data_IF_613826861407
#
_entry.id   IF_613826861407
#
_cell.length_a   1.000
_cell.length_b   1.000
_cell.length_c   1.000
_cell.angle_alpha   90.00
_cell.angle_beta   90.00
_cell.angle_gamma   90.00
#
_symmetry.space_group_name_H-M   'P 1'
#
loop_
_entity.id
_entity.type
_entity.pdbx_description
1 polymer ?
#
# COMPACT_ATOMS: atom_id res chain seq x y z
N UNK A 1 16.44 13.69 21.31
CA UNK A 1 16.59 12.49 21.08
C UNK A 1 16.05 11.47 21.29
N UNK A 2 15.43 11.42 22.68
CA UNK A 2 14.22 10.11 23.08
C UNK A 2 13.25 9.38 22.27
N UNK A 3 12.67 10.61 21.34
CA UNK A 3 11.29 10.37 20.66
C UNK A 3 11.99 9.65 19.38
N UNK A 4 13.26 9.72 18.77
CA UNK A 4 14.12 9.75 17.41
C UNK A 4 14.43 8.09 17.85
N UNK A 5 15.20 8.00 19.23
CA UNK A 5 15.74 6.22 19.57
C UNK A 5 13.97 5.72 19.59
N UNK A 6 12.87 5.80 20.27
CA UNK A 6 11.87 5.39 20.16
C UNK A 6 11.28 4.76 18.59
N UNK A 7 11.15 5.95 17.86
CA UNK A 7 10.63 5.40 16.81
C UNK A 7 11.59 4.51 16.06
N UNK A 8 12.79 4.40 15.85
CA UNK A 8 13.44 3.36 15.58
C UNK A 8 13.43 2.08 15.84
N UNK A 9 13.24 2.41 17.38
CA UNK A 9 13.46 1.04 17.95
C UNK A 9 11.98 0.18 17.80
N UNK A 10 10.87 1.31 17.19
CA UNK A 10 9.46 0.48 16.89
C UNK A 10 9.75 0.14 15.52
N UNK A 11 10.36 0.66 14.65
CA UNK A 11 10.47 0.30 13.03
C UNK A 11 11.30 -0.89 13.21
N UNK A 12 12.67 -1.24 14.43
CA UNK A 12 13.11 -2.65 13.88
C UNK A 12 11.82 -3.57 14.69
N UNK A 13 11.59 -3.28 15.78
CA UNK A 13 10.01 -4.17 16.67
C UNK A 13 9.32 -4.80 15.64
N UNK A 14 8.75 -4.10 14.51
CA UNK A 14 8.03 -4.14 13.55
C UNK A 14 8.85 -4.98 12.44
N UNK A 15 9.72 -4.45 12.24
CA UNK A 15 10.44 -5.38 11.00
C UNK A 15 11.26 -6.90 11.52
N UNK A 16 11.63 -6.95 12.70
CA UNK A 16 12.50 -7.86 13.09
C UNK A 16 11.59 -8.76 14.04
N UNK A 17 10.67 -8.53 15.03
CA UNK A 17 9.91 -9.53 15.76
C UNK A 17 8.39 -9.56 15.34
N UNK A 18 7.58 -8.26 14.76
CA UNK A 18 6.29 -8.57 14.73
C UNK A 18 5.95 -8.96 13.14
N UNK A 19 6.76 -8.40 11.88
CA UNK A 19 6.46 -9.09 10.77
C UNK A 19 6.90 -10.55 10.81
N UNK A 20 7.77 -11.17 10.73
CA UNK A 20 8.20 -12.54 11.11
C UNK A 20 6.83 -13.45 11.32
N UNK A 21 5.86 -12.76 12.59
CA UNK A 21 4.97 -13.60 13.05
C UNK A 21 4.00 -13.41 12.10
N UNK A 22 3.94 -12.10 11.29
CA UNK A 22 2.59 -12.06 10.06
C UNK A 22 3.09 -12.58 9.00
N UNK A 23 4.41 -12.49 8.43
CA UNK A 23 4.69 -13.43 7.71
C UNK A 23 4.66 -14.90 7.86
N UNK A 24 4.75 -15.27 8.60
CA UNK A 24 4.69 -16.97 9.25
C UNK A 24 3.34 -17.47 9.15
N UNK A 25 2.23 -16.44 9.63
CA UNK A 25 0.92 -16.87 9.36
C UNK A 25 0.45 -16.61 7.55
N UNK A 26 1.22 -15.80 6.72
CA UNK A 26 0.44 -15.92 5.39
C UNK A 26 1.64 -17.21 4.92
N UNK A 27 2.57 -17.26 4.72
CA UNK A 27 3.12 -18.89 4.24
C UNK A 27 2.61 -20.13 5.22
N UNK A 28 1.76 -19.97 5.99
CA UNK A 28 1.34 -21.43 6.32
C UNK A 28 0.30 -21.31 5.36
N UNK A 29 -0.36 -20.83 4.47
CA UNK A 29 -1.15 -21.09 3.86
C UNK A 29 -0.83 -21.66 2.69
N UNK A 30 -1.58 -23.06 2.43
CA UNK A 30 -1.04 -23.99 1.68
C UNK A 30 -1.61 -23.73 0.18
N UNK A 31 -0.67 -24.15 -1.01
CA UNK A 31 -1.78 -23.79 -2.24
C UNK A 31 -2.12 -25.23 -2.42
N UNK A 32 -2.98 -25.28 -3.77
CA UNK A 32 -3.76 -26.83 -4.29
C UNK A 32 -3.29 -27.97 -4.22
N UNK A 33 -1.71 -27.67 -4.28
CA UNK A 33 -1.11 -28.56 -4.52
C UNK A 33 -0.22 -28.90 -3.57
N UNK A 34 -0.30 -28.43 -2.44
CA UNK A 34 0.74 -27.91 -1.06
C UNK A 34 1.64 -27.34 -1.70
N UNK A 35 2.25 -26.94 -2.19
CA UNK A 35 2.88 -25.84 -2.64
C UNK A 35 2.96 -24.44 -1.68
N UNK A 36 3.89 -23.48 -1.57
CA UNK A 36 4.03 -22.25 -1.14
C UNK A 36 3.33 -21.06 -1.85
N UNK A 37 3.10 -21.15 -3.27
CA UNK A 37 2.53 -20.50 -4.20
C UNK A 37 1.20 -19.75 -3.82
N UNK A 38 0.61 -19.13 -3.07
CA UNK A 38 -0.68 -19.17 -2.76
C UNK A 38 -0.87 -17.86 -2.01
N UNK A 39 -2.13 -17.37 -2.51
CA UNK A 39 -2.94 -16.22 -1.86
C UNK A 39 -3.88 -16.47 -0.94
N UNK A 40 -4.49 -15.47 -0.26
CA UNK A 40 -5.60 -15.34 0.51
C UNK A 40 -6.82 -16.53 -0.23
N UNK A 41 -7.45 -15.77 -1.20
CA UNK A 41 -8.63 -16.27 -1.92
C UNK A 41 -8.44 -17.02 -3.15
N UNK A 42 -6.63 -17.58 -3.62
CA UNK A 42 -6.14 -18.32 -4.33
C UNK A 42 -5.21 -19.46 -3.61
N UNK A 43 -5.75 -20.18 -2.63
CA UNK A 43 -5.42 -21.16 -1.75
C UNK A 43 -6.20 -22.51 -1.99
N UNK A 44 -5.75 -23.75 -1.28
CA UNK A 44 -6.25 -24.56 -1.36
C UNK A 44 -7.60 -24.48 -0.16
N UNK A 45 -7.66 -23.63 0.81
CA UNK A 45 -8.97 -23.18 1.76
C UNK A 45 -9.05 -22.17 1.68
N UNK A 46 -9.41 -21.54 0.71
CA UNK A 46 -10.11 -19.74 0.26
C UNK A 46 -10.61 -19.07 1.56
N UNK A 47 -11.28 -19.48 2.40
CA UNK A 47 -11.38 -18.83 3.91
C UNK A 47 -10.51 -18.72 4.60
N UNK A 48 -9.98 -19.93 5.12
CA UNK A 48 -8.87 -19.93 5.71
C UNK A 48 -7.81 -19.67 5.30
N UNK A 49 -7.24 -19.09 4.10
CA UNK A 49 -6.18 -18.34 3.73
C UNK A 49 -6.63 -16.74 3.92
N UNK A 50 -7.65 -16.06 3.39
CA UNK A 50 -8.26 -15.52 3.70
C UNK A 50 -8.35 -14.43 5.10
N UNK A 51 -9.02 -15.77 6.02
CA UNK A 51 -8.37 -15.23 7.07
C UNK A 51 -7.28 -15.25 7.98
N UNK A 52 -6.20 -16.18 7.25
CA UNK A 52 -4.75 -16.09 7.65
C UNK A 52 -4.37 -14.71 7.10
N UNK A 53 -4.51 -13.94 6.12
CA UNK A 53 -4.39 -12.92 5.40
C UNK A 53 -4.73 -11.34 6.27
N UNK A 54 -5.92 -11.56 6.78
CA UNK A 54 -7.11 -10.94 7.54
C UNK A 54 -6.18 -10.78 8.88
N UNK A 55 -5.41 -11.30 9.58
CA UNK A 55 -4.87 -11.67 11.21
C UNK A 55 -3.54 -10.97 10.72
N UNK A 56 -2.90 -11.19 9.65
CA UNK A 56 -1.78 -10.52 8.98
C UNK A 56 -1.91 -8.86 9.08
N UNK A 57 -2.80 -8.12 8.65
CA UNK A 57 -3.53 -7.14 8.94
C UNK A 57 -3.56 -6.68 9.62
N UNK A 58 -4.54 -7.45 10.76
CA UNK A 58 -4.89 -7.15 12.65
C UNK A 58 -3.43 -6.84 13.19
N UNK A 59 -2.63 -7.74 13.29
CA UNK A 59 -1.18 -7.36 13.57
C UNK A 59 -0.83 -6.22 13.51
N UNK A 60 -0.36 -5.67 11.72
CA UNK A 60 -0.08 -4.74 11.28
C UNK A 60 -0.52 -3.42 11.86
N UNK A 61 -1.97 -3.38 11.64
CA UNK A 61 -2.63 -2.33 12.32
C UNK A 61 -2.57 -2.30 13.54
N UNK A 62 -2.50 -3.41 14.70
CA UNK A 62 -1.77 -3.12 16.21
C UNK A 62 -0.84 -2.54 16.01
N UNK A 63 0.64 -3.19 15.76
CA UNK A 63 2.05 -2.75 15.68
C UNK A 63 1.41 -1.35 15.28
N UNK A 64 0.93 -0.65 14.16
CA UNK A 64 0.41 0.51 13.81
C UNK A 64 -0.09 1.87 14.72
N UNK A 65 -1.15 0.73 15.42
CA UNK A 65 -1.59 1.67 16.74
C UNK A 65 -0.25 2.16 17.30
N UNK A 66 0.14 1.39 17.74
CA UNK A 66 1.31 1.19 18.84
C UNK A 66 2.24 2.28 18.40
N UNK A 67 2.68 2.14 17.60
CA UNK A 67 3.39 3.30 16.89
C UNK A 67 3.05 4.70 16.85
N UNK A 68 1.60 4.64 16.26
CA UNK A 68 1.13 6.00 16.14
C UNK A 68 0.80 6.65 17.79
N UNK A 69 1.20 6.02 18.51
CA UNK A 69 0.76 6.56 19.76
C UNK A 69 1.96 7.23 20.45
N UNK A 70 2.87 6.56 19.95
CA UNK A 70 4.34 7.18 20.50
C UNK A 70 5.11 8.23 19.93
N UNK A 71 4.90 8.15 18.10
CA UNK A 71 5.33 8.77 17.29
C UNK A 71 4.47 9.30 16.38
N UNK A 72 3.26 9.68 16.52
CA UNK A 72 2.49 10.20 15.50
C UNK A 72 1.98 8.87 14.18
N UNK A 73 1.00 9.41 13.75
CA UNK A 73 0.26 8.51 12.41
C UNK A 73 1.05 8.28 11.45
N UNK A 74 1.69 9.04 10.77
CA UNK A 74 2.74 8.73 9.81
C UNK A 74 3.69 7.29 9.92
N UNK A 75 4.43 7.74 11.72
CA UNK A 75 5.15 6.77 11.66
C UNK A 75 4.56 5.20 12.35
N UNK A 76 3.32 5.30 12.13
CA UNK A 76 1.95 4.50 12.83
C UNK A 76 2.51 3.29 11.44
N UNK A 77 1.42 4.28 10.21
CA UNK A 77 1.48 3.62 8.78
C UNK A 77 2.70 2.93 8.24
N UNK A 78 3.50 3.53 8.53
CA UNK A 78 4.98 2.87 7.89
C UNK A 78 5.77 1.64 8.56
N UNK A 79 5.46 1.63 9.98
CA UNK A 79 5.57 0.49 10.64
C UNK A 79 4.37 -0.15 10.82
N UNK A 80 2.99 -0.63 10.50
CA UNK A 80 2.33 -1.18 9.91
C UNK A 80 2.75 -1.79 8.73
N UNK A 81 2.83 -0.83 7.67
CA UNK A 81 3.56 -1.39 6.16
C UNK A 81 5.08 -2.40 6.07
N UNK A 82 5.89 -2.31 7.36
CA UNK A 82 6.90 -3.07 7.58
C UNK A 82 6.44 -4.28 8.40
N UNK A 83 5.50 -4.45 8.89
CA UNK A 83 4.69 -5.46 9.26
C UNK A 83 4.44 -6.65 7.87
N UNK A 84 3.31 -5.43 7.61
CA UNK A 84 2.78 -6.08 5.90
C UNK A 84 3.63 -6.32 4.65
N UNK A 85 4.94 -6.15 4.65
CA UNK A 85 6.14 -6.25 4.07
C UNK A 85 6.91 -8.07 4.02
N UNK A 86 6.45 -8.33 5.72
CA UNK A 86 6.82 -9.64 5.57
C UNK A 86 5.77 -10.59 5.05
N UNK A 87 4.39 -10.68 5.50
CA UNK A 87 3.07 -10.83 4.37
C UNK A 87 3.08 -10.79 3.48
N UNK A 88 3.97 -10.04 2.71
CA UNK A 88 3.91 -9.78 1.31
C UNK A 88 4.66 -10.60 0.48
N UNK A 89 5.85 -10.38 1.61
CA UNK A 89 7.09 -11.86 1.06
C UNK A 89 7.13 -12.95 0.87
N UNK A 90 5.72 -13.60 2.17
CA UNK A 90 5.21 -14.63 2.34
C UNK A 90 4.81 -15.37 1.52
N UNK A 91 3.88 -14.37 0.97
CA UNK A 91 2.92 -14.60 -0.17
C UNK A 91 3.03 -15.56 -1.92
N UNK A 92 2.32 -16.08 -2.15
CA UNK A 92 2.67 -16.70 -3.70
C UNK A 92 3.52 -15.67 -4.41
N UNK A 93 3.74 -15.73 -5.77
CA UNK A 93 4.27 -15.19 -6.38
C UNK A 93 3.14 -15.26 -7.71
N UNK A 94 2.85 -14.29 -8.06
CA UNK A 94 1.75 -14.38 -9.24
C UNK A 94 1.85 -14.88 -10.86
N UNK A 95 3.25 -14.78 -11.00
CA UNK A 95 3.31 -16.06 -12.78
C UNK A 95 3.38 -17.30 -11.64
N UNK A 96 3.53 -17.45 -10.65
CA UNK A 96 3.62 -19.07 -10.37
C UNK A 96 2.25 -19.41 -10.18
N UNK A 97 1.72 -18.53 -9.36
CA UNK A 97 0.01 -18.93 -9.78
C UNK A 97 -0.72 -19.06 -10.37
N UNK A 98 -0.17 -18.08 -11.75
CA UNK A 98 -0.97 -18.38 -12.97
C UNK A 98 -0.51 -19.56 -14.00
N UNK A 99 0.59 -19.97 -13.51
CA UNK A 99 1.01 -20.90 -14.42
C UNK A 99 0.89 -22.13 -13.94
N UNK A 100 0.59 -22.26 -12.55
CA UNK A 100 -0.08 -23.46 -12.26
C UNK A 100 -1.90 -23.83 -12.49
N UNK A 101 -2.31 -22.38 -12.12
CA UNK A 101 -3.87 -22.44 -12.36
C UNK A 101 -3.93 -22.82 -13.69
N UNK A 102 -3.18 -22.32 -15.00
CA UNK A 102 -3.31 -23.03 -16.63
C UNK A 102 -4.48 -21.38 -17.23
N UNK A 103 -4.57 -20.71 -16.25
CA UNK A 103 -5.62 -19.57 -16.83
C UNK A 103 -5.08 -18.43 -16.30
N UNK A 104 -6.04 -17.09 -16.60
CA UNK A 104 -6.09 -16.14 -15.72
C UNK A 104 -7.26 -15.87 -14.69
N UNK A 105 -7.59 -17.33 -14.61
CA UNK A 105 -8.74 -16.83 -13.21
C UNK A 105 -8.38 -16.46 -12.07
N UNK A 106 -7.29 -16.86 -11.89
CA UNK A 106 -6.81 -15.90 -10.31
C UNK A 106 -6.18 -14.51 -9.91
N UNK A 107 -6.34 -13.93 -11.45
CA UNK A 107 -6.41 -12.36 -11.35
C UNK A 107 -7.93 -11.68 -10.69
N UNK A 108 -9.02 -12.57 -11.40
CA UNK A 108 -9.86 -12.47 -10.39
C UNK A 108 -10.32 -11.79 -8.91
N UNK A 109 -9.58 -13.41 -8.84
CA UNK A 109 -9.56 -13.56 -6.89
C UNK A 109 -8.74 -12.60 -6.45
N UNK A 110 -7.50 -12.72 -6.86
CA UNK A 110 -6.58 -11.55 -6.51
C UNK A 110 -7.06 -10.08 -6.60
N UNK A 111 -7.99 -9.85 -7.52
CA UNK A 111 -8.30 -8.25 -7.40
C UNK A 111 -9.52 -8.63 -6.45
N UNK A 112 -10.64 -9.49 -6.33
CA UNK A 112 -11.34 -9.30 -5.31
C UNK A 112 -10.79 -9.09 -4.00
N UNK A 113 -9.69 -10.05 -3.52
CA UNK A 113 -8.97 -10.32 -2.68
C UNK A 113 -8.26 -9.11 -2.01
N UNK A 114 -7.55 -8.33 -2.97
CA UNK A 114 -7.31 -6.70 -2.87
C UNK A 114 -8.25 -5.60 -2.08
N UNK A 115 -9.85 -5.74 -2.41
CA UNK A 115 -10.61 -5.01 -2.87
C UNK A 115 -11.04 -5.59 -0.72
N UNK A 116 -11.20 -7.14 -0.92
CA UNK A 116 -11.58 -7.02 0.76
C UNK A 116 -10.72 -6.50 1.93
N UNK A 117 -9.24 -7.14 1.72
CA UNK A 117 -8.05 -7.20 2.43
C UNK A 117 -8.06 -5.19 2.43
N UNK A 118 -7.75 -4.71 1.24
CA UNK A 118 -7.49 -3.57 1.22
C UNK A 118 -8.87 -2.60 1.70
N UNK A 119 -9.80 -2.68 1.89
CA UNK A 119 -10.53 -2.59 2.68
C UNK A 119 -10.59 -2.12 4.69
N UNK A 120 -10.13 -3.56 4.83
CA UNK A 120 -10.02 -4.17 5.95
C UNK A 120 -8.62 -3.02 6.17
N UNK A 121 -7.71 -3.07 5.80
CA UNK A 121 -6.31 -2.16 5.69
C UNK A 121 -6.57 -0.40 6.04
N UNK A 122 -8.24 -0.31 4.98
CA UNK A 122 -8.26 1.54 5.33
C UNK A 122 -8.82 1.63 6.75
N UNK A 123 -9.66 0.76 6.74
CA UNK A 123 -10.25 0.79 8.61
C UNK A 123 -9.06 0.69 9.45
N UNK A 124 -7.59 -0.29 9.04
CA UNK A 124 -6.58 -0.11 10.05
C UNK A 124 -5.94 0.94 9.94
N UNK A 125 -6.00 1.44 8.86
CA UNK A 125 -5.18 3.03 8.47
C UNK A 125 -5.91 3.80 9.56
N UNK A 126 -7.57 4.31 9.44
CA UNK A 126 -8.12 5.21 9.89
C UNK A 126 -7.86 4.73 11.54
N UNK A 127 -7.84 3.99 12.60
CA UNK A 127 -7.39 3.60 13.54
C UNK A 127 -5.72 4.22 14.00
N UNK A 128 -5.12 3.57 13.06
CA UNK A 128 -3.66 4.14 13.58
C UNK A 128 -3.90 5.21 13.24
N UNK A 129 -4.68 6.38 12.35
CA UNK A 129 -4.27 7.63 12.02
C UNK A 129 -4.78 8.62 13.50
N UNK A 130 -6.09 8.00 13.75
CA UNK A 130 -7.11 8.61 14.73
C UNK A 130 -5.89 8.24 16.35
N UNK A 131 -5.61 7.21 16.41
CA UNK A 131 -4.52 6.95 17.37
C UNK A 131 -3.30 7.75 17.65
N UNK A 132 -2.86 7.81 16.85
CA UNK A 132 -1.89 9.34 16.30
C UNK A 132 -2.05 10.95 16.94
N UNK A 133 -3.65 11.06 16.49
CA UNK A 133 -3.81 12.58 16.72
C UNK A 133 -3.38 13.00 18.51
N UNK A 134 -2.88 14.33 18.56
CA UNK A 134 -2.54 15.42 19.69
C UNK A 134 -3.48 15.47 20.15
N UNK A 135 -3.91 14.88 21.79
CA UNK A 135 -5.01 15.15 22.34
C UNK A 135 -5.56 16.51 23.20
N UNK A 136 -4.67 17.91 22.27
CA UNK A 136 -5.38 18.60 22.68
C UNK A 136 -5.81 19.73 21.16
N UNK A 137 -5.93 18.62 20.51
CA UNK A 137 -6.69 19.36 19.03
C UNK A 137 -8.06 19.57 19.42
N UNK A 138 -8.47 21.09 18.42
CA UNK A 138 -9.39 21.86 18.54
C UNK A 138 -10.38 21.05 17.80
N UNK A 139 -11.72 21.04 18.05
CA UNK A 139 -12.53 20.20 17.49
C UNK A 139 -12.52 20.92 16.22
N UNK A 140 -12.50 21.93 15.76
CA UNK A 140 -13.03 22.68 14.92
C UNK A 140 -11.78 22.52 13.40
N UNK A 141 -10.98 21.55 13.30
CA UNK A 141 -9.50 20.94 12.80
C UNK A 141 -10.37 19.61 12.10
N UNK A 142 -11.34 18.81 12.80
CA UNK A 142 -11.75 17.58 12.10
C UNK A 142 -12.78 18.01 11.02
N UNK A 143 -12.41 18.04 9.49
CA UNK A 143 -12.94 18.29 8.33
C UNK A 143 -13.51 16.57 8.30
N UNK A 144 -14.96 16.46 8.18
CA UNK A 144 -15.47 15.72 7.39
C UNK A 144 -14.44 15.34 5.80
N UNK A 145 -14.48 14.15 5.95
CA UNK A 145 -14.56 13.55 4.23
C UNK A 145 -15.22 14.08 3.49
N UNK A 146 -16.00 15.26 3.10
CA UNK A 146 -16.89 15.92 2.20
C UNK A 146 -15.91 15.26 0.75
N UNK A 147 -16.87 14.46 -0.02
CA UNK A 147 -16.77 14.26 -1.49
C UNK A 147 -17.24 15.36 -2.14
N UNK A 148 -15.95 15.89 -2.49
CA UNK A 148 -16.03 17.28 -3.40
C UNK A 148 -14.61 17.09 -4.29
N UNK A 149 -15.47 18.06 -5.63
CA UNK A 149 -14.86 17.90 -6.57
C UNK A 149 -13.13 17.43 -6.74
N UNK A 150 -12.39 18.47 -5.60
CA UNK A 150 -10.93 18.26 -5.10
C UNK A 150 -10.21 17.05 -4.73
N UNK A 151 -11.06 16.44 -4.08
CA UNK A 151 -11.11 15.23 -3.40
C UNK A 151 -11.27 14.17 -4.62
N UNK A 152 -12.03 14.41 -5.09
CA UNK A 152 -11.93 13.45 -6.94
C UNK A 152 -10.97 13.69 -7.87
N UNK A 153 -10.57 14.53 -8.29
CA UNK A 153 -9.24 15.20 -9.03
C UNK A 153 -8.01 14.69 -8.21
N UNK A 154 -7.84 14.71 -6.95
CA UNK A 154 -6.74 14.46 -6.14
C UNK A 154 -6.68 12.78 -5.91
N UNK A 155 -7.87 12.23 -5.46
CA UNK A 155 -7.99 10.55 -5.92
C UNK A 155 -7.28 9.93 -7.08
N UNK A 156 -7.90 10.75 -8.37
CA UNK A 156 -7.99 10.69 -9.80
C UNK A 156 -6.31 10.60 -9.99
N UNK A 157 -5.75 11.70 -9.97
CA UNK A 157 -4.34 11.70 -9.95
C UNK A 157 -3.29 10.81 -9.30
N UNK A 158 -3.75 10.82 -8.26
CA UNK A 158 -3.66 9.69 -7.58
C UNK A 158 -3.13 8.22 -7.55
N UNK A 159 -4.34 7.54 -8.08
CA UNK A 159 -4.91 5.82 -8.96
C UNK A 159 -4.01 6.43 -10.49
N UNK A 160 -4.20 7.26 -11.46
CA UNK A 160 -3.17 7.37 -12.32
C UNK A 160 -1.89 6.97 -12.43
N UNK A 161 -1.20 8.52 -11.38
CA UNK A 161 0.03 8.16 -10.90
C UNK A 161 0.25 6.81 -10.32
N UNK A 162 -0.18 5.45 -9.33
CA UNK A 162 0.23 4.62 -8.96
C UNK A 162 0.35 3.62 -10.26
N UNK A 163 -1.14 3.57 -11.08
CA UNK A 163 -1.20 2.58 -11.70
C UNK A 163 0.39 2.62 -12.71
N UNK A 164 0.72 3.80 -13.08
CA UNK A 164 1.63 4.60 -14.31
C UNK A 164 3.04 3.44 -13.66
N UNK A 165 3.00 3.99 -12.11
CA UNK A 165 4.03 3.80 -11.23
C UNK A 165 4.36 2.09 -11.47
N UNK A 166 3.08 1.68 -11.55
CA UNK A 166 3.81 0.10 -10.95
C UNK A 166 3.53 -0.48 -12.14
N UNK A 167 3.02 -0.09 -13.71
CA UNK A 167 3.32 -0.26 -14.95
C UNK A 167 4.96 -0.02 -15.31
N UNK A 168 5.62 0.77 -14.61
CA UNK A 168 7.37 0.96 -15.10
C UNK A 168 8.28 0.16 -14.18
N UNK A 169 7.96 -0.13 -12.88
CA UNK A 169 8.75 -0.99 -11.69
C UNK A 169 8.35 -2.03 -11.69
N UNK A 170 6.99 -2.92 -11.97
CA UNK A 170 7.28 -4.33 -11.91
C UNK A 170 7.30 -5.25 -13.48
N UNK A 171 8.19 -4.64 -13.07
CA UNK A 171 9.07 -5.14 -14.70
C UNK A 171 9.57 -6.85 -14.53
N UNK A 172 9.43 -7.58 -13.36
CA UNK A 172 9.49 -8.98 -13.21
C UNK A 172 8.98 -9.41 -11.46
N UNK A 173 8.43 -10.74 -11.46
CA UNK A 173 7.57 -11.09 -10.84
C UNK A 173 8.15 -11.48 -9.36
N UNK A 174 9.61 -10.67 -9.05
CA UNK A 174 10.19 -10.83 -7.94
C UNK A 174 9.92 -10.09 -6.89
N UNK A 175 9.54 -10.78 -5.68
CA UNK A 175 8.80 -9.95 -4.64
C UNK A 175 9.46 -8.79 -4.17
N UNK A 176 10.81 -8.13 -3.98
CA UNK A 176 11.68 -6.94 -4.10
C UNK A 176 11.19 -5.52 -5.22
N UNK A 177 11.00 -6.47 -6.10
CA UNK A 177 10.51 -5.38 -7.33
C UNK A 177 8.80 -5.37 -7.48
N UNK A 178 7.96 -6.41 -7.10
CA UNK A 178 6.48 -5.92 -7.02
C UNK A 178 6.45 -5.23 -5.81
N UNK A 179 6.76 -5.53 -4.99
CA UNK A 179 6.60 -5.13 -3.89
C UNK A 179 6.93 -3.04 -3.79
N UNK A 180 8.20 -3.23 -4.30
CA UNK A 180 9.08 -1.72 -4.77
C UNK A 180 8.53 -1.19 -5.54
N UNK A 181 7.63 -1.70 -6.31
CA UNK A 181 6.73 -0.93 -7.39
C UNK A 181 5.39 -0.42 -6.58
N UNK A 182 4.67 -1.66 -5.63
CA UNK A 182 3.82 -0.96 -4.68
C UNK A 182 3.73 0.12 -3.88
N UNK A 183 5.21 -0.05 -3.79
CA UNK A 183 5.31 0.95 -2.30
C UNK A 183 5.75 2.32 -3.50
N UNK A 184 6.53 2.56 -4.91
CA UNK A 184 6.49 3.89 -5.30
C UNK A 184 5.02 4.00 -6.26
N UNK A 185 4.43 2.92 -5.77
CA UNK A 185 2.96 3.46 -6.61
C UNK A 185 2.03 4.43 -5.37
N UNK A 186 2.55 3.87 -4.11
CA UNK A 186 1.67 4.84 -2.76
C UNK A 186 2.60 6.14 -3.00
N UNK A 187 3.83 6.80 -2.95
CA UNK A 187 4.92 6.84 -2.74
C UNK A 187 4.44 8.18 -3.85
N UNK A 188 4.33 8.06 -5.49
CA UNK A 188 4.36 9.08 -6.58
C UNK A 188 2.83 9.04 -6.43
N UNK A 189 1.75 8.37 -6.54
CA UNK A 189 0.02 8.45 -6.43
C UNK A 189 0.39 9.49 -5.24
N UNK A 190 0.48 9.30 -3.82
CA UNK A 190 0.44 10.60 -3.16
C UNK A 190 1.40 11.88 -3.48
N UNK A 191 2.01 11.63 -3.80
CA UNK A 191 2.67 12.91 -4.69
C UNK A 191 2.46 13.84 -5.15
N UNK A 192 1.55 12.99 -6.59
CA UNK A 192 0.38 13.81 -7.60
C UNK A 192 -0.37 13.93 -6.79
N UNK A 193 -1.34 13.34 -6.42
CA UNK A 193 -2.68 13.46 -5.61
C UNK A 193 -2.09 14.88 -4.77
N UNK A 194 -0.85 15.46 -4.09
CA UNK A 194 -0.68 16.32 -3.12
C UNK A 194 -0.41 17.75 -4.04
N UNK A 195 -0.36 17.57 -5.45
CA UNK A 195 0.08 18.60 -6.36
C UNK A 195 -1.16 19.02 -6.67
N UNK A 196 -2.25 18.34 -7.13
CA UNK A 196 -3.77 18.72 -7.51
C UNK A 196 -3.99 19.19 -6.50
N UNK A 197 -4.28 18.73 -5.08
CA UNK A 197 -5.02 18.81 -3.69
C UNK A 197 -4.02 18.95 -2.28
N UNK A 198 -3.41 20.12 -2.10
CA UNK A 198 -1.99 19.79 -1.50
C UNK A 198 -2.68 19.71 0.41
N UNK A 199 -3.90 19.86 1.05
CA UNK A 199 -4.54 20.18 2.24
C UNK A 199 -5.60 18.60 2.31
N UNK A 200 -5.68 17.53 1.36
CA UNK A 200 -6.34 16.13 1.03
C UNK A 200 -5.60 15.32 1.99
N UNK A 201 -6.39 14.58 3.25
CA UNK A 201 -6.21 13.60 3.96
C UNK A 201 -5.44 12.36 3.56
N UNK A 202 -5.01 11.99 4.31
CA UNK A 202 -4.14 10.90 3.98
C UNK A 202 -4.98 9.73 3.57
N UNK A 203 -6.32 9.65 4.12
CA UNK A 203 -6.80 8.69 3.46
C UNK A 203 -7.41 8.52 2.20
N UNK A 204 -7.52 9.52 1.36
CA UNK A 204 -8.10 9.39 0.05
C UNK A 204 -6.86 9.18 -1.10
N UNK A 205 -5.21 9.24 -0.27
CA UNK A 205 -3.78 8.92 -0.85
C UNK A 205 -4.49 7.07 -1.10
N UNK A 206 -4.34 6.71 0.40
CA UNK A 206 -4.64 5.18 0.84
C UNK A 206 -5.22 4.50 -0.27
N UNK A 207 -6.55 5.17 -0.20
CA UNK A 207 -7.44 4.38 -0.90
C UNK A 207 -7.17 4.74 -2.76
N UNK A 208 -6.42 5.46 -3.03
CA UNK A 208 -6.70 5.42 -4.75
C UNK A 208 -5.23 4.41 -4.90
N UNK A 209 -4.79 4.37 -3.59
CA UNK A 209 -3.51 2.91 -4.13
C UNK A 209 -4.41 1.82 -3.76
N UNK A 210 -4.87 1.36 -2.56
CA UNK A 210 -6.11 0.22 -2.84
C UNK A 210 -6.64 -0.09 -4.12
N UNK A 211 -7.36 1.05 -4.50
CA UNK A 211 -8.11 0.85 -6.13
C UNK A 211 -7.04 0.93 -6.91
N UNK A 212 -5.63 1.07 -7.32
CA UNK A 212 -4.95 1.05 -8.44
C UNK A 212 -4.55 -0.37 -8.02
N UNK A 213 -4.66 -1.18 -6.85
CA UNK A 213 -4.32 -2.55 -6.67
C UNK A 213 -5.41 -3.09 -7.23
N UNK A 214 -6.54 -3.23 -6.83
CA UNK A 214 -7.77 -4.03 -7.44
C UNK A 214 -8.05 -3.47 -9.37
N UNK A 215 -7.49 -2.22 -9.71
CA UNK A 215 -8.04 -1.84 -10.94
C UNK A 215 -6.51 -2.38 -11.47
N UNK A 216 -5.89 -2.42 -11.35
CA UNK A 216 -4.32 -3.07 -11.78
C UNK A 216 -4.57 -4.74 -11.95
N UNK A 217 -4.98 -5.79 -11.41
CA UNK A 217 -5.27 -6.87 -11.32
C UNK A 217 -6.55 -7.05 -12.57
N UNK A 218 -7.63 -6.15 -12.43
CA UNK A 218 -9.08 -6.43 -13.27
C UNK A 218 -7.94 -5.70 -14.79
N UNK A 219 -7.31 -5.16 -14.78
CA UNK A 219 -6.69 -4.26 -16.37
C UNK A 219 -5.98 -5.54 -16.67
N UNK A 220 -5.18 -6.32 -15.73
CA UNK A 220 -4.58 -7.90 -16.48
C UNK A 220 -5.25 -8.81 -16.63
N UNK A 221 -6.19 -9.01 -16.18
CA UNK A 221 -7.41 -9.89 -16.46
C UNK A 221 -8.33 -10.14 -17.66
N UNK A 222 -8.59 -8.50 -17.89
CA UNK A 222 -9.60 -8.42 -19.00
C UNK A 222 -8.13 -8.36 -20.19
N UNK A 223 -6.96 -7.97 -19.92
CA UNK A 223 -6.08 -8.15 -21.23
C UNK A 223 -5.43 -9.39 -21.47
N UNK A 224 -6.22 -10.13 -20.95
CA UNK A 224 -5.66 -12.23 -20.69
C UNK A 224 -6.45 -12.48 -22.16
N UNK A 225 -5.76 -12.60 -23.18
CA UNK A 225 -6.15 -12.79 -24.56
C UNK A 225 -5.91 -14.62 -24.38
N UNK A 226 -6.34 -14.91 -26.39
CA UNK A 226 -6.25 -16.56 -25.99
C UNK A 226 -4.55 -17.15 -26.00
N UNK A 227 -3.42 -16.02 -25.99
CA UNK A 227 -2.17 -16.29 -26.07
C UNK A 227 -1.63 -16.32 -24.74
N UNK A 228 -2.60 -16.06 -23.89
CA UNK A 228 -2.30 -15.81 -22.12
C UNK A 228 -1.04 -16.66 -21.85
N UNK A 229 -1.12 -17.77 -21.89
CA UNK A 229 -0.24 -18.69 -21.46
C UNK A 229 1.38 -18.84 -21.73
N UNK A 230 1.25 -18.73 -23.28
CA UNK A 230 2.69 -18.61 -23.75
C UNK A 230 3.01 -17.40 -23.61
N UNK A 231 2.03 -15.94 -23.24
CA UNK A 231 3.03 -14.95 -22.82
C UNK A 231 3.19 -14.49 -21.44
N UNK A 232 2.87 -15.45 -20.26
CA UNK A 232 3.18 -15.93 -19.09
C UNK A 232 4.33 -16.81 -19.12
N UNK A 233 4.53 -17.47 -19.77
CA UNK A 233 5.84 -18.80 -20.15
C UNK A 233 6.98 -17.94 -20.79
N UNK A 234 6.64 -16.75 -21.58
CA UNK A 234 7.50 -15.71 -22.01
C UNK A 234 8.16 -14.76 -21.33
N UNK A 235 7.81 -14.68 -20.26
CA UNK A 235 7.57 -13.81 -18.93
C UNK A 235 7.31 -12.64 -19.36
N UNK A 236 6.09 -12.14 -20.45
CA UNK A 236 5.89 -11.28 -21.13
C UNK A 236 4.30 -11.06 -20.35
N UNK A 237 4.01 -11.05 -18.89
CA UNK A 237 2.54 -11.03 -18.22
C UNK A 237 3.13 -9.02 -18.08
N UNK A 238 0.94 -8.85 -18.29
CA UNK A 238 1.50 -7.57 -18.07
C UNK A 238 2.22 -6.89 -16.84
N UNK A 239 2.78 -6.07 -16.63
CA UNK A 239 2.97 -5.53 -15.55
C UNK A 239 2.47 -5.24 -14.43
N UNK A 240 1.31 -4.73 -14.70
CA UNK A 240 0.30 -4.66 -13.86
C UNK A 240 -0.51 -5.54 -12.96
N UNK A 241 -0.53 -6.78 -13.24
CA UNK A 241 -0.88 -8.34 -13.17
C UNK A 241 0.41 -9.14 -11.81
N UNK A 242 1.58 -8.45 -12.09
CA UNK A 242 2.45 -8.88 -10.97
C UNK A 242 2.07 -8.88 -9.69
N UNK A 243 2.07 -7.43 -8.94
CA UNK A 243 1.75 -7.61 -7.20
C UNK A 243 0.43 -8.05 -7.38
N UNK A 244 0.99 -9.29 -6.01
CA UNK A 244 -0.42 -9.54 -5.57
C UNK A 244 -0.84 -9.01 -4.46
N UNK A 245 -1.93 -9.14 -3.54
CA UNK A 245 -2.38 -8.44 -2.73
C UNK A 245 -2.22 -7.83 -1.80
N UNK A 246 -0.81 -8.74 -1.19
CA UNK A 246 -0.17 -8.21 -0.19
C UNK A 246 0.85 -7.47 -0.35
N UNK A 247 1.74 -7.07 -1.48
CA UNK A 247 2.04 -6.32 -2.08
C UNK A 247 1.75 -4.84 -1.82
N UNK A 248 0.28 -4.55 -2.58
CA UNK A 248 -0.11 -3.43 -2.93
C UNK A 248 -0.64 -2.75 -1.49
N UNK A 249 -1.33 -3.57 -0.50
CA UNK A 249 -1.69 -3.22 0.93
C UNK A 249 -0.16 -2.55 1.91
N UNK A 250 0.78 -3.43 1.49
CA UNK A 250 2.25 -2.78 1.91
C UNK A 250 3.01 -1.33 1.48
N UNK A 251 2.97 -1.66 0.11
CA UNK A 251 3.15 -0.37 -0.82
C UNK A 251 2.24 0.57 -0.36
N UNK A 252 1.14 0.39 -0.05
CA UNK A 252 0.74 1.75 0.31
C UNK A 252 0.83 2.66 1.45
N UNK A 253 0.79 1.55 2.60
CA UNK A 253 1.06 1.52 4.10
C UNK A 253 2.73 2.09 4.48
N UNK A 254 3.49 2.13 3.05
CA UNK A 254 4.75 2.60 3.18
C UNK A 254 5.11 3.67 2.32
N UNK A 255 4.40 3.56 0.78
CA UNK A 255 4.78 4.53 0.01
C UNK A 255 3.68 5.99 0.29
N UNK A 256 2.30 5.94 0.67
CA UNK A 256 1.60 7.10 0.97
C UNK A 256 2.17 8.20 2.71
N UNK A 257 2.54 7.33 3.39
CA UNK A 257 3.26 8.36 4.30
C UNK A 257 4.55 9.09 3.52
N UNK A 258 5.61 8.23 3.01
CA UNK A 258 6.39 8.65 2.69
C UNK A 258 6.32 9.99 1.04
N UNK A 259 5.77 9.89 0.57
CA UNK A 259 4.86 10.54 -0.77
C UNK A 259 4.43 11.98 -0.18
N UNK A 260 3.69 11.79 1.14
CA UNK A 260 3.20 13.09 1.64
C UNK A 260 4.27 13.40 2.30
N UNK A 261 5.86 12.93 2.54
CA UNK A 261 7.00 13.48 3.45
C UNK A 261 6.71 14.37 2.79
N UNK A 262 7.73 13.92 1.18
CA UNK A 262 8.12 14.95 0.18
C UNK A 262 7.45 15.63 -0.41
N UNK A 263 6.14 15.55 -0.54
CA UNK A 263 4.91 16.52 -1.25
C UNK A 263 5.17 18.12 0.23
N UNK A 264 5.15 17.54 1.51
CA UNK A 264 5.39 18.80 2.31
C UNK A 264 6.83 19.52 2.26
N UNK A 265 7.69 18.71 2.19
CA UNK A 265 8.67 19.44 1.73
C UNK A 265 9.13 20.37 0.96
N UNK A 266 8.14 19.86 -0.29
CA UNK A 266 8.36 20.67 -1.70
C UNK A 266 7.59 21.53 -1.71
N UNK A 267 6.25 21.77 -0.97
CA UNK A 267 5.17 22.98 -0.31
C UNK A 267 5.89 23.85 0.26
N UNK A 268 6.36 23.63 1.76
CA UNK A 268 7.29 24.58 2.23
C UNK A 268 8.36 25.07 1.93
N UNK A 269 9.33 24.70 0.57
CA UNK A 269 10.23 25.59 0.10
C UNK A 269 9.46 26.33 -0.81
N UNK A 270 8.13 26.21 -2.02
CA UNK A 270 7.65 27.39 -2.27
C UNK A 270 7.53 28.37 -1.69
N UNK A 271 7.07 27.68 -0.55
CA UNK A 271 6.38 29.11 0.43
C UNK A 271 7.76 30.22 1.20
N UNK A 272 8.68 29.97 1.21
CA UNK A 272 9.90 30.35 1.63
C UNK A 272 10.05 31.54 0.84
N UNK A 273 10.42 30.51 -1.02
CA UNK A 273 10.80 31.72 -1.62
C UNK A 273 9.76 32.44 -2.02
N UNK A 274 8.25 32.45 -2.43
CA UNK A 274 7.73 33.50 -2.29
C UNK A 274 7.42 34.28 -1.46
N UNK A 275 7.98 34.13 0.12
CA UNK A 275 7.82 35.42 1.31
C UNK A 275 9.12 36.17 0.61
N UNK A 276 10.35 35.89 0.33
CA UNK A 276 11.83 36.30 0.17
C UNK A 276 11.60 37.05 -1.23
N UNK A 277 10.73 36.81 -2.33
CA UNK A 277 10.81 37.73 -3.21
C UNK A 277 9.46 39.13 -3.09
N UNK A 278 8.76 38.63 -1.82
CA UNK A 278 7.70 40.08 -1.33
C UNK A 278 8.49 40.75 -0.50
N UNK A 279 9.43 40.76 0.10
CA UNK A 279 10.54 41.81 0.47
C UNK A 279 11.64 42.41 -0.13
N UNK A 280 11.41 42.73 -1.11
CA UNK A 280 13.17 43.01 -1.77
C UNK A 280 13.42 44.74 -0.84
N UNK A 281 13.95 44.62 -0.28
CA UNK A 281 14.61 46.03 0.12
C UNK A 281 14.54 46.27 1.64
N UNK A 282 14.62 45.86 2.39
CA UNK A 282 14.78 45.89 4.39
C UNK A 282 16.50 45.42 4.20
N UNK A 283 17.15 46.24 3.58
CA UNK A 283 18.66 46.51 3.71
C UNK A 283 19.03 47.89 3.65
#
# INVERSE_FOLDING_TARGET
MLRTATRWSLYFAAALAVGPLAGWLVASIPAEDGGADATGLVSAAPVVGLAKCAAAVAIATVMGIVAAKFCGGRPGMTSAGLVMCWGAWSSGRSEMILRRAGSADPLWWMALETGVLGLLMLAGIKLILEAGRPRAHDPSDSEPLRFSGRAASAFGAALLSALICTWLFAQSDRHGQTFGAAAAAGLFGTLAGRMVAPRMPLMVFASAGVAAGVVSLLVAALTAGPDFLEMLYAGQLLPLGRPVPLDWLAGVLIGVPLGAAWAGSMIERHAHDERLAVTPGAG
#
